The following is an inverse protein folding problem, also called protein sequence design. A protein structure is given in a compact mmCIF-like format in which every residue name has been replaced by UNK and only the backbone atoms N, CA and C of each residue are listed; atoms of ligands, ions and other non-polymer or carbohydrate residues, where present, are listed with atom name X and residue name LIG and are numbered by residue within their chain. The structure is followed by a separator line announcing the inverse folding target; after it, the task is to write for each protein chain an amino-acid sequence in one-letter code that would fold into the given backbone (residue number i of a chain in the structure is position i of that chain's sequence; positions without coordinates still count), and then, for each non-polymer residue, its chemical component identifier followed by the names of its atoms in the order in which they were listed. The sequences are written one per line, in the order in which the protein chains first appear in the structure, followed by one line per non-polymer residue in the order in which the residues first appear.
data_IF_502356840235
#
_entry.id   IF_502356840235
#
_cell.length_a   1.000
_cell.length_b   1.000
_cell.length_c   1.000
_cell.angle_alpha   90.00
_cell.angle_beta   90.00
_cell.angle_gamma   90.00
#
_symmetry.space_group_name_H-M   'P 1'
#
loop_
_entity.id
_entity.type
_entity.pdbx_description
1 polymer ?
#
# COMPACT_ATOMS: atom_id res chain seq x y z
N UNK A 1 -5.93 -8.23 -53.26
CA UNK A 1 -5.67 -7.78 -52.02
C UNK A 1 -4.41 -7.34 -51.56
N UNK A 2 -4.27 -6.24 -51.37
CA UNK A 2 -3.35 -5.73 -50.44
C UNK A 2 -3.64 -5.29 -49.03
N UNK A 3 -2.79 -6.03 -48.32
CA UNK A 3 -2.69 -5.66 -46.59
C UNK A 3 -1.10 -6.11 -46.31
N UNK A 4 -0.64 -4.78 -45.90
CA UNK A 4 0.36 -4.31 -45.13
C UNK A 4 1.14 -3.22 -45.68
N UNK A 5 1.00 -2.26 -44.63
CA UNK A 5 2.55 -1.74 -44.48
C UNK A 5 1.78 -0.19 -43.49
N UNK A 6 2.70 0.47 -42.27
CA UNK A 6 1.92 1.16 -41.33
C UNK A 6 1.16 0.53 -40.26
N UNK A 7 1.51 -0.01 -39.54
CA UNK A 7 1.05 -0.42 -37.79
C UNK A 7 2.23 0.25 -37.47
N UNK A 8 1.54 1.09 -36.34
CA UNK A 8 2.86 2.53 -35.48
C UNK A 8 3.82 0.92 -34.91
N UNK A 9 3.17 -0.02 -34.40
CA UNK A 9 4.02 -1.05 -33.86
C UNK A 9 4.90 -1.95 -34.71
N UNK A 10 4.81 -1.67 -36.17
CA UNK A 10 5.17 -2.63 -36.85
C UNK A 10 6.98 -1.88 -37.24
N UNK A 11 6.95 -0.59 -37.11
CA UNK A 11 8.03 0.32 -37.62
C UNK A 11 8.94 0.40 -36.89
N UNK A 12 8.34 0.17 -35.29
CA UNK A 12 9.29 0.31 -33.68
C UNK A 12 9.86 -1.07 -34.07
N UNK A 13 8.96 -2.48 -33.74
CA UNK A 13 9.43 -3.52 -33.43
C UNK A 13 10.48 -3.80 -34.39
N UNK A 14 10.50 -3.19 -35.97
CA UNK A 14 11.69 -3.46 -36.89
C UNK A 14 13.18 -2.66 -36.15
N UNK A 15 12.53 -1.35 -36.26
CA UNK A 15 14.02 -0.77 -35.43
C UNK A 15 14.62 -1.32 -34.17
N UNK A 16 13.34 -1.91 -33.41
CA UNK A 16 13.65 -2.68 -32.01
C UNK A 16 14.51 -3.20 -32.10
N UNK A 17 14.62 -4.29 -32.91
CA UNK A 17 14.80 -6.03 -33.24
C UNK A 17 16.86 -5.51 -33.85
N UNK A 18 16.60 -5.04 -34.61
CA UNK A 18 18.06 -4.22 -35.16
C UNK A 18 18.88 -3.82 -34.64
N UNK A 19 18.61 -2.89 -33.58
CA UNK A 19 19.50 -2.31 -32.30
C UNK A 19 19.33 -2.90 -30.76
N UNK A 20 18.37 -2.69 -30.25
CA UNK A 20 18.10 -3.53 -28.97
C UNK A 20 19.54 -4.29 -28.35
N UNK A 21 20.24 -5.40 -29.13
CA UNK A 21 20.87 -5.96 -28.70
C UNK A 21 22.40 -4.80 -28.61
N UNK A 22 22.53 -3.95 -29.49
CA UNK A 22 23.72 -2.65 -29.37
C UNK A 22 23.05 -1.80 -28.39
N UNK A 23 21.97 -1.40 -28.19
CA UNK A 23 21.71 -0.95 -27.03
C UNK A 23 21.74 -1.44 -25.85
N UNK A 24 21.30 -2.41 -25.52
CA UNK A 24 21.66 -3.21 -23.66
C UNK A 24 22.97 -3.60 -23.73
N UNK A 25 23.88 -3.67 -24.64
CA UNK A 25 25.47 -3.51 -24.81
C UNK A 25 25.65 -2.36 -24.09
N UNK A 26 25.71 -0.86 -24.97
CA UNK A 26 26.16 0.78 -24.25
C UNK A 26 25.06 0.76 -23.29
N UNK A 27 24.28 0.54 -23.10
CA UNK A 27 22.77 0.66 -21.08
C UNK A 27 23.90 -0.37 -20.39
N UNK A 28 24.28 -1.46 -20.39
CA UNK A 28 25.07 -1.97 -19.38
C UNK A 28 25.88 -1.59 -18.96
N UNK A 29 27.05 -1.73 -20.37
CA UNK A 29 28.58 -0.91 -20.14
C UNK A 29 28.55 0.51 -19.04
N UNK A 30 27.28 1.43 -19.12
CA UNK A 30 27.56 2.83 -19.02
C UNK A 30 26.14 2.75 -17.37
N UNK A 31 25.67 2.03 -17.11
CA UNK A 31 24.73 1.66 -15.75
C UNK A 31 25.91 1.10 -14.84
N UNK A 32 27.22 0.40 -15.33
CA UNK A 32 27.94 -0.22 -14.31
C UNK A 32 27.51 -1.52 -13.47
N UNK A 33 26.11 -1.80 -14.19
CA UNK A 33 25.98 -3.35 -13.80
C UNK A 33 24.56 -4.01 -14.76
N UNK A 34 24.72 -5.11 -14.80
CA UNK A 34 23.64 -5.85 -16.19
C UNK A 34 21.96 -5.18 -15.64
N UNK A 35 21.74 -5.18 -14.51
CA UNK A 35 20.19 -5.31 -13.94
C UNK A 35 19.75 -3.76 -14.53
N UNK A 36 20.34 -2.94 -14.19
CA UNK A 36 20.19 -1.22 -14.44
C UNK A 36 20.03 -0.93 -15.98
N UNK A 37 20.79 -1.78 -16.34
CA UNK A 37 21.25 -2.09 -18.20
C UNK A 37 19.81 -2.58 -18.86
N UNK A 38 19.17 -3.61 -17.88
CA UNK A 38 17.77 -3.93 -18.52
C UNK A 38 16.67 -3.40 -18.12
N UNK A 39 16.70 -2.43 -17.03
CA UNK A 39 15.14 -1.54 -16.87
C UNK A 39 15.47 -0.45 -17.64
N UNK A 40 16.55 -0.04 -18.11
CA UNK A 40 17.15 1.15 -18.93
C UNK A 40 16.34 0.94 -20.20
N UNK A 41 16.95 -0.24 -20.64
CA UNK A 41 16.26 -1.06 -22.09
C UNK A 41 14.83 -1.10 -22.06
N UNK A 42 14.27 -1.55 -21.03
CA UNK A 42 13.02 -1.59 -21.61
C UNK A 42 11.81 -0.24 -21.05
N UNK A 43 12.42 0.48 -20.22
CA UNK A 43 11.59 2.05 -20.12
C UNK A 43 12.20 2.92 -21.30
N UNK A 44 13.33 2.48 -21.76
CA UNK A 44 13.78 3.08 -23.67
C UNK A 44 12.24 2.21 -24.58
N UNK A 45 12.36 1.43 -24.49
CA UNK A 45 11.26 0.47 -25.37
C UNK A 45 9.87 0.99 -24.93
N UNK A 46 9.35 1.13 -23.90
CA UNK A 46 8.16 1.87 -23.62
C UNK A 46 7.94 3.63 -23.96
N UNK A 47 9.17 3.97 -23.74
CA UNK A 47 9.60 5.59 -24.42
C UNK A 47 8.84 5.70 -25.87
N UNK A 48 9.64 4.70 -26.32
CA UNK A 48 9.46 4.43 -28.02
C UNK A 48 8.33 4.06 -28.50
N UNK A 49 7.22 3.20 -27.41
CA UNK A 49 5.84 3.00 -28.08
C UNK A 49 4.80 3.94 -27.39
N UNK A 50 4.80 4.81 -26.54
CA UNK A 50 4.22 6.12 -25.96
C UNK A 50 4.33 7.14 -27.19
N UNK A 51 5.28 7.23 -28.38
CA UNK A 51 5.27 8.02 -29.07
C UNK A 51 4.82 7.77 -30.38
N UNK A 52 2.62 8.05 -29.98
CA UNK A 52 2.23 7.82 -30.55
C UNK A 52 1.90 8.18 -32.09
N UNK A 53 2.51 6.78 -32.89
CA UNK A 53 2.85 7.32 -34.46
C UNK A 53 4.05 8.07 -34.93
N UNK A 54 4.20 8.97 -33.98
CA UNK A 54 5.40 9.89 -34.48
C UNK A 54 6.92 8.66 -34.51
N UNK A 55 6.79 7.59 -33.86
CA UNK A 55 8.26 6.88 -34.28
C UNK A 55 8.31 6.75 -35.49
N UNK A 56 7.30 6.47 -36.36
CA UNK A 56 7.51 5.83 -37.29
C UNK A 56 7.93 7.08 -38.60
N UNK A 57 7.94 8.25 -38.23
CA UNK A 57 8.11 9.57 -38.90
C UNK A 57 9.62 9.80 -38.63
N UNK A 58 10.28 9.11 -37.94
CA UNK A 58 11.65 9.74 -37.60
C UNK A 58 12.60 8.99 -38.45
N UNK A 59 13.51 9.89 -39.49
CA UNK A 59 14.37 9.95 -40.01
C UNK A 59 15.19 9.11 -39.99
N UNK A 60 15.82 8.56 -38.48
CA UNK A 60 16.85 7.81 -38.36
C UNK A 60 16.40 7.49 -36.64
N UNK A 61 15.95 6.31 -36.66
CA UNK A 61 15.23 5.75 -35.44
C UNK A 61 16.50 4.99 -34.13
N UNK A 62 17.91 4.59 -35.46
CA UNK A 62 18.60 4.25 -34.68
C UNK A 62 19.05 5.19 -33.93
N UNK A 63 19.46 7.26 -34.32
CA UNK A 63 20.27 7.95 -33.58
C UNK A 63 19.12 8.40 -33.00
N UNK A 64 17.76 8.21 -33.17
CA UNK A 64 17.05 8.75 -31.83
C UNK A 64 17.09 7.52 -30.64
N UNK A 65 17.02 6.77 -30.81
CA UNK A 65 16.98 5.67 -29.81
C UNK A 65 18.24 5.78 -28.75
N UNK A 66 19.94 5.71 -29.42
CA UNK A 66 20.52 6.22 -29.00
C UNK A 66 20.51 7.26 -28.34
N UNK A 67 19.87 8.78 -28.57
CA UNK A 67 19.89 9.84 -28.54
C UNK A 67 19.07 9.63 -26.98
N UNK A 68 17.87 8.96 -26.97
CA UNK A 68 16.82 8.67 -25.92
C UNK A 68 17.68 7.57 -24.51
N UNK A 69 18.41 6.67 -25.31
CA UNK A 69 18.75 6.00 -24.18
C UNK A 69 19.99 6.89 -23.82
N UNK A 70 20.47 7.77 -24.01
CA UNK A 70 22.16 8.74 -23.66
C UNK A 70 20.70 9.50 -22.44
N UNK A 71 20.32 10.10 -22.69
CA UNK A 71 19.20 11.06 -21.75
C UNK A 71 18.78 10.32 -20.69
N UNK A 72 17.97 8.84 -20.76
CA UNK A 72 17.55 8.27 -19.55
C UNK A 72 18.63 7.83 -18.30
N UNK A 73 19.73 7.31 -19.24
CA UNK A 73 20.86 6.47 -18.60
C UNK A 73 21.40 8.32 -17.73
N UNK A 74 21.33 9.55 -18.20
CA UNK A 74 22.18 10.73 -17.46
C UNK A 74 20.65 10.87 -16.46
N UNK A 75 19.64 11.16 -16.64
CA UNK A 75 18.41 11.28 -15.43
C UNK A 75 18.48 10.34 -14.51
N UNK A 76 18.60 9.23 -14.44
CA UNK A 76 19.38 8.04 -14.27
C UNK A 76 20.07 7.89 -12.91
N UNK A 77 21.22 8.65 -13.22
CA UNK A 77 22.40 8.41 -12.69
C UNK A 77 22.58 10.11 -12.04
N UNK A 78 21.38 10.99 -12.06
CA UNK A 78 21.52 12.56 -11.34
C UNK A 78 20.48 12.02 -10.25
N UNK A 79 19.50 10.98 -9.84
CA UNK A 79 18.79 10.13 -9.54
C UNK A 79 19.28 9.38 -8.42
N UNK A 80 20.43 8.68 -8.83
CA UNK A 80 21.18 7.48 -8.57
C UNK A 80 22.35 7.77 -7.67
N UNK A 81 22.73 9.36 -7.30
CA UNK A 81 23.74 9.90 -6.34
C UNK A 81 23.94 9.73 -5.12
N UNK A 82 22.46 9.01 -4.29
CA UNK A 82 22.44 8.91 -2.65
C UNK A 82 22.06 7.38 -2.70
N UNK A 83 22.18 6.83 -3.63
CA UNK A 83 21.89 4.76 -3.07
C UNK A 83 23.24 4.26 -2.84
N UNK A 84 22.80 3.89 -1.67
CA UNK A 84 24.06 2.79 -0.47
C UNK A 84 23.19 1.91 -0.39
N UNK A 85 24.43 0.70 -1.66
CA UNK A 85 23.44 -0.92 -1.51
C UNK A 85 23.53 -1.34 -0.14
N UNK A 86 22.09 -1.85 0.18
CA UNK A 86 21.60 -2.25 1.24
C UNK A 86 22.22 -3.74 1.27
N UNK A 87 23.19 -4.06 1.93
CA UNK A 87 24.05 -5.69 2.25
C UNK A 87 23.12 -6.79 1.98
N UNK A 88 23.00 -7.46 1.15
CA UNK A 88 22.59 -8.74 0.81
C UNK A 88 22.25 -9.79 2.50
N UNK A 89 23.15 -9.63 3.09
CA UNK A 89 23.16 -10.45 4.36
C UNK A 89 22.13 -9.44 5.33
N UNK A 90 21.45 -8.25 5.07
CA UNK A 90 20.40 -7.58 5.91
C UNK A 90 19.70 -8.42 6.56
N UNK A 91 20.06 -8.82 7.67
CA UNK A 91 18.79 -9.26 8.43
C UNK A 91 17.74 -8.53 8.65
N UNK A 92 16.33 -9.19 8.10
CA UNK A 92 15.25 -8.74 8.33
C UNK A 92 15.38 -8.20 10.01
N UNK A 93 15.05 -6.78 10.51
CA UNK A 93 14.85 -6.28 11.59
C UNK A 93 14.15 -7.20 11.89
N UNK A 94 13.81 -7.82 13.45
CA UNK A 94 12.54 -8.43 13.78
C UNK A 94 11.84 -6.72 13.89
N UNK A 95 11.01 -7.55 13.44
CA UNK A 95 9.73 -7.07 13.07
C UNK A 95 9.41 -6.15 14.49
N UNK A 96 9.29 -4.80 14.51
CA UNK A 96 9.31 -4.09 15.95
C UNK A 96 7.89 -4.62 16.94
N UNK A 97 8.42 -5.10 17.85
CA UNK A 97 7.30 -5.92 18.84
C UNK A 97 6.12 -4.70 18.70
N UNK A 98 5.40 -4.70 18.56
CA UNK A 98 3.62 -3.79 18.71
C UNK A 98 3.43 -3.81 20.21
N UNK A 99 3.38 -2.62 20.78
CA UNK A 99 3.24 -2.37 21.86
C UNK A 99 2.28 -3.39 21.91
N UNK A 100 1.93 -4.04 23.86
CA UNK A 100 0.57 -5.00 24.01
C UNK A 100 -0.45 -3.83 23.41
N UNK A 101 -0.80 -2.78 23.60
CA UNK A 101 -2.16 -1.95 23.60
C UNK A 101 -2.24 -2.17 21.77
N UNK A 102 -1.26 -2.13 21.28
CA UNK A 102 -1.68 -2.06 19.12
C UNK A 102 -2.47 -4.00 19.39
N UNK A 103 -2.27 -4.52 19.53
CA UNK A 103 -2.12 -6.03 20.23
C UNK A 103 -3.61 -6.28 20.31
N UNK A 104 -4.03 -5.49 21.37
CA UNK A 104 -5.65 -5.85 21.79
C UNK A 104 -6.60 -5.75 20.74
N UNK A 105 -6.44 -4.90 19.52
CA UNK A 105 -7.09 -5.16 18.06
C UNK A 105 -8.15 -6.21 18.29
N UNK A 106 -7.43 -7.55 18.00
CA UNK A 106 -7.28 -8.82 17.78
C UNK A 106 -8.73 -8.85 19.08
N UNK A 107 -8.85 -8.77 20.24
CA UNK A 107 -10.05 -8.63 21.31
C UNK A 107 -11.29 -7.81 20.60
N UNK A 108 -11.13 -6.75 19.64
CA UNK A 108 -12.40 -6.06 19.04
C UNK A 108 -13.72 -6.85 18.88
N UNK A 109 -13.34 -7.49 17.82
CA UNK A 109 -14.84 -8.35 17.42
C UNK A 109 -15.18 -9.09 18.08
N UNK A 110 -14.74 -10.35 19.01
CA UNK A 110 -15.04 -10.25 19.64
C UNK A 110 -16.12 -9.92 21.39
N UNK A 111 -15.37 -8.77 21.53
CA UNK A 111 -16.30 -8.11 22.81
C UNK A 111 -17.36 -7.22 22.21
N UNK A 112 -17.14 -6.84 20.79
CA UNK A 112 -18.50 -5.96 20.01
C UNK A 112 -19.47 -7.08 19.96
N UNK A 113 -19.20 -7.96 19.59
CA UNK A 113 -20.37 -9.13 19.79
C UNK A 113 -21.47 -9.29 21.22
N UNK A 114 -20.58 -9.36 22.42
CA UNK A 114 -20.95 -9.32 23.79
C UNK A 114 -21.84 -7.95 23.81
N UNK A 115 -21.35 -7.25 23.50
CA UNK A 115 -22.06 -5.73 23.72
C UNK A 115 -24.02 -5.58 23.12
N UNK A 116 -24.07 -4.90 24.15
CA UNK A 116 -25.72 -4.64 24.33
C UNK A 116 -25.67 -3.97 22.87
N UNK A 117 -26.79 -4.08 21.98
CA UNK A 117 -26.70 -3.71 20.57
C UNK A 117 -26.79 -2.15 20.12
N UNK A 118 -27.32 -1.11 21.27
CA UNK A 118 -27.20 -0.34 21.57
C UNK A 118 -25.57 0.37 21.23
N UNK A 119 -24.93 -0.22 22.50
CA UNK A 119 -23.97 0.05 22.75
C UNK A 119 -22.60 -0.13 21.33
N UNK A 120 -23.26 -1.20 20.58
CA UNK A 120 -22.49 -1.90 19.49
C UNK A 120 -22.63 -0.83 18.50
N UNK A 121 -23.29 -0.72 18.26
CA UNK A 121 -23.94 0.72 17.35
C UNK A 121 -23.11 1.74 17.25
N UNK A 122 -23.52 1.97 18.38
CA UNK A 122 -22.21 3.74 18.98
C UNK A 122 -21.03 3.54 18.56
N UNK A 123 -20.40 2.23 18.88
CA UNK A 123 -18.87 2.68 18.88
C UNK A 123 -18.82 2.02 17.06
N UNK A 124 -19.26 1.22 16.74
CA UNK A 124 -18.92 0.62 15.50
C UNK A 124 -19.17 1.97 14.06
N UNK A 125 -20.81 2.78 14.70
CA UNK A 125 -20.54 4.31 13.84
C UNK A 125 -19.42 5.29 14.28
N UNK A 126 -19.53 5.02 15.47
CA UNK A 126 -18.50 6.99 16.07
C UNK A 126 -17.23 6.70 15.83
N UNK A 127 -16.94 5.07 16.66
CA UNK A 127 -15.22 4.92 16.67
C UNK A 127 -14.72 3.76 15.66
N UNK A 128 -15.65 3.21 15.16
CA UNK A 128 -14.67 2.25 14.27
C UNK A 128 -14.99 2.74 12.47
N UNK A 129 -15.83 3.58 12.43
CA UNK A 129 -16.52 3.85 10.90
C UNK A 129 -16.40 5.87 10.91
N UNK A 130 -15.96 6.25 11.82
CA UNK A 130 -15.46 7.76 11.82
C UNK A 130 -16.99 8.29 11.60
N UNK A 131 -18.14 8.23 12.05
CA UNK A 131 -19.44 8.82 11.74
C UNK A 131 -19.50 9.98 13.21
N UNK A 132 -19.61 11.12 12.62
CA UNK A 132 -19.68 11.91 13.81
C UNK A 132 -21.05 12.00 14.84
N UNK A 133 -20.75 12.50 16.31
CA UNK A 133 -21.95 12.04 16.88
C UNK A 133 -23.21 12.85 17.08
N UNK A 134 -23.21 13.52 15.92
CA UNK A 134 -23.74 14.71 15.86
C UNK A 134 -24.55 13.94 13.99
N UNK A 135 -24.05 13.44 13.15
CA UNK A 135 -24.70 12.37 12.41
C UNK A 135 -25.08 11.54 13.17
N UNK A 136 -24.75 10.64 13.60
CA UNK A 136 -25.11 9.99 14.75
C UNK A 136 -26.42 9.81 15.65
N UNK A 137 -26.19 11.32 16.06
CA UNK A 137 -27.38 11.71 16.75
C UNK A 137 -28.80 11.80 15.74
N UNK A 138 -28.75 12.40 14.45
CA UNK A 138 -29.70 12.38 13.46
C UNK A 138 -30.53 11.20 13.44
N UNK A 139 -29.18 9.95 12.54
CA UNK A 139 -29.51 8.50 12.40
C UNK A 139 -30.41 8.20 13.32
N UNK A 140 -30.19 7.81 14.20
CA UNK A 140 -31.09 7.36 15.51
C UNK A 140 -31.83 8.16 16.47
N UNK A 141 -32.35 9.21 15.67
CA UNK A 141 -33.27 10.14 16.40
C UNK A 141 -33.11 11.05 17.53
N UNK A 142 -31.96 11.24 18.47
CA UNK A 142 -31.48 11.60 19.87
C UNK A 142 -30.63 12.92 19.33
N UNK A 143 -31.21 13.82 20.81
CA UNK A 143 -30.56 15.00 20.53
C UNK A 143 -28.97 15.05 20.89
N UNK A 144 -28.15 15.86 20.08
CA UNK A 144 -26.76 15.75 20.29
C UNK A 144 -26.03 15.17 21.43
N UNK A 145 -26.50 16.38 22.90
CA UNK A 145 -25.94 15.19 24.42
C UNK A 145 -26.56 14.23 24.64
N UNK A 146 -27.28 14.04 24.27
CA UNK A 146 -27.71 12.37 24.44
C UNK A 146 -27.65 11.32 23.86
N UNK A 147 -26.75 11.38 22.72
CA UNK A 147 -25.71 10.93 21.84
C UNK A 147 -24.79 10.70 21.91
N UNK A 148 -23.74 11.80 22.67
CA UNK A 148 -22.89 11.89 23.14
C UNK A 148 -22.77 10.86 24.48
N UNK A 149 -23.65 11.21 25.52
CA UNK A 149 -23.46 10.26 26.52
C UNK A 149 -23.89 9.54 26.21
N UNK A 150 -24.34 8.24 25.42
CA UNK A 150 -24.60 7.33 24.91
C UNK A 150 -23.26 6.56 24.60
N UNK A 151 -22.32 7.61 23.72
CA UNK A 151 -21.21 7.01 23.30
C UNK A 151 -19.95 6.75 24.14
N UNK A 152 -20.34 7.92 24.73
CA UNK A 152 -19.43 8.06 26.30
C UNK A 152 -19.47 6.49 27.48
N UNK A 153 -20.90 6.21 27.21
CA UNK A 153 -21.86 4.92 28.56
C UNK A 153 -21.34 3.79 27.07
N UNK A 154 -20.66 3.90 26.11
CA UNK A 154 -20.34 2.88 25.19
C UNK A 154 -19.27 2.69 25.66
N UNK A 155 -18.72 3.34 25.46
CA UNK A 155 -16.98 2.90 25.49
C UNK A 155 -16.27 2.88 26.82
N UNK A 156 -16.91 3.16 28.03
CA UNK A 156 -16.93 2.66 29.01
C UNK A 156 -17.19 1.50 29.53
N UNK A 157 -18.37 0.65 28.52
CA UNK A 157 -18.61 -0.41 28.82
C UNK A 157 -17.86 -1.42 28.06
N UNK A 158 -17.29 -1.07 26.78
CA UNK A 158 -16.85 -1.70 25.75
C UNK A 158 -14.83 -2.05 26.74
N UNK A 159 -14.69 -0.98 27.33
CA UNK A 159 -13.45 -1.19 28.09
C UNK A 159 -13.26 -2.10 29.24
N UNK A 160 -14.69 -2.16 30.14
CA UNK A 160 -14.74 -3.00 31.32
C UNK A 160 -14.95 -4.48 30.65
N UNK A 161 -15.60 -4.55 29.69
CA UNK A 161 -15.52 -5.78 28.86
C UNK A 161 -14.54 -5.98 28.14
N UNK A 162 -13.67 -5.24 27.11
CA UNK A 162 -12.30 -6.13 27.18
C UNK A 162 -11.47 -6.66 28.12
N UNK A 163 -11.50 -5.71 28.86
CA UNK A 163 -10.69 -6.05 30.91
C UNK A 163 -11.01 -6.97 31.20
N UNK A 164 -12.30 -7.27 31.07
CA UNK A 164 -12.85 -8.74 31.66
C UNK A 164 -12.49 -10.34 30.45
N UNK A 165 -12.80 -9.88 29.13
CA UNK A 165 -13.19 -10.93 28.15
C UNK A 165 -11.37 -11.17 27.82
N UNK A 166 -11.14 -10.43 27.91
CA UNK A 166 -8.95 -10.37 27.12
C UNK A 166 -8.21 -10.42 28.56
N UNK A 167 -8.50 -10.07 29.79
CA UNK A 167 -7.68 -10.48 30.93
C UNK A 167 -7.28 -9.22 30.91
N UNK A 168 -7.11 -8.40 30.22
CA UNK A 168 -6.04 -7.44 29.70
C UNK A 168 -5.46 -6.68 31.64
N UNK A 169 -4.24 -6.59 31.59
CA UNK A 169 -3.75 -6.50 32.95
C UNK A 169 -2.46 -4.84 32.45
N UNK A 170 -2.65 -3.90 33.86
CA UNK A 170 -2.40 -2.71 33.78
C UNK A 170 -0.70 -2.69 34.10
N UNK A 171 -0.01 -1.92 33.98
CA UNK A 171 1.33 -1.57 34.95
C UNK A 171 0.94 -0.46 36.02
N UNK A 172 2.27 0.11 36.34
CA UNK A 172 2.23 1.22 38.06
C UNK A 172 1.71 2.24 37.39
N UNK A 173 2.00 2.51 35.92
CA UNK A 173 1.62 3.67 35.27
C UNK A 173 0.44 3.58 34.29
N UNK A 174 -0.69 2.47 34.63
CA UNK A 174 -1.86 2.14 34.06
C UNK A 174 -1.67 1.90 32.68
N UNK A 175 -0.71 1.76 32.26
CA UNK A 175 -0.18 1.19 30.87
C UNK A 175 -1.08 0.16 30.76
N UNK A 176 -1.59 -0.77 29.27
CA UNK A 176 -1.19 -2.06 29.01
C UNK A 176 -0.10 -2.84 28.93
N UNK A 177 0.01 -3.79 30.03
CA UNK A 177 1.44 -4.65 30.11
C UNK A 177 1.14 -6.08 28.82
N UNK A 178 -0.16 -6.19 29.37
CA UNK A 178 -0.12 -7.67 28.21
C UNK A 178 -1.76 -8.08 28.96
N UNK A 179 -2.28 -9.22 28.37
CA UNK A 179 -3.28 -9.72 27.43
C UNK A 179 -3.44 -11.14 27.31
N UNK A 180 -4.78 -12.26 27.37
CA UNK A 180 -4.75 -13.01 26.31
C UNK A 180 -5.76 -13.09 26.24
N UNK A 181 -6.28 -13.24 24.53
CA UNK A 181 -7.03 -13.15 23.33
C UNK A 181 -7.86 -14.56 23.51
N UNK A 182 -9.14 -14.25 23.65
CA UNK A 182 -10.16 -15.20 23.61
C UNK A 182 -10.49 -15.33 22.45
N UNK A 183 -10.40 -16.81 21.84
CA UNK A 183 -11.45 -17.18 20.79
C UNK A 183 -12.71 -16.35 20.44
N UNK A 184 -13.09 -16.19 18.73
CA UNK A 184 -14.55 -15.64 19.02
C UNK A 184 -15.24 -16.75 19.51
N UNK A 185 -16.33 -16.20 19.45
CA UNK A 185 -17.73 -17.42 19.81
C UNK A 185 -18.31 -17.73 18.63
N UNK A 186 -18.31 -19.42 18.77
CA UNK A 186 -18.76 -19.62 17.56
C UNK A 186 -20.51 -19.68 17.54
N UNK A 187 -20.85 -19.87 16.22
CA UNK A 187 -22.20 -19.51 15.65
C UNK A 187 -23.68 -19.49 16.91
N UNK A 188 -22.87 -20.55 17.64
CA UNK A 188 -23.98 -21.32 18.52
C UNK A 188 -24.29 -20.79 20.19
N UNK A 189 -23.00 -20.00 20.49
CA UNK A 189 -23.15 -19.38 21.83
C UNK A 189 -24.01 -18.22 22.20
N UNK A 190 -24.46 -17.66 21.17
CA UNK A 190 -24.83 -16.09 20.85
C UNK A 190 -26.30 -16.28 21.83
N UNK A 191 -26.45 -16.17 23.12
CA UNK A 191 -28.26 -15.58 23.51
C UNK A 191 -28.85 -14.88 23.00
#
# INVERSE_FOLDING_TARGET
MAVQRNSPLGCLNRAWLQHAAELQRFLAHRSGNLSDGEDLLQELFLKALLQEGDFCQIDNPRAWLFHAARNLLIDRLRLTKNQVPLPDDLAAEPEPELPPVDRLSQCIPRVLSELASTDREAILLCDLQGVTQQAYAQQIGLSLPAAKSRVQRARARMQAQMVRACHVRFDENGEVCCFVPRPLLDPGEVK
#
